data_IF_655073619633
#
_entry.id   IF_655073619633
#
_cell.length_a   1.000
_cell.length_b   1.000
_cell.length_c   1.000
_cell.angle_alpha   90.00
_cell.angle_beta   90.00
_cell.angle_gamma   90.00
#
_symmetry.space_group_name_H-M   'P 1'
#
loop_
_entity.id
_entity.type
_entity.pdbx_description
1 polymer ?
#
# COMPACT_ATOMS: atom_id res chain seq x y z
N UNK A 1 15.42 36.13 6.30
CA UNK A 1 13.69 35.60 6.35
C UNK A 1 13.90 34.96 4.76
N UNK A 2 13.95 33.79 4.53
CA UNK A 2 13.23 33.06 3.26
C UNK A 2 11.88 33.14 3.30
N UNK A 3 11.20 33.94 1.96
CA UNK A 3 9.93 33.26 1.95
C UNK A 3 9.83 32.06 1.46
N UNK A 4 9.45 31.22 2.14
CA UNK A 4 8.95 30.10 1.22
C UNK A 4 7.66 30.28 0.58
N UNK A 5 7.92 30.37 -0.94
CA UNK A 5 6.86 30.16 -2.06
C UNK A 5 6.15 29.61 -1.98
N UNK A 6 4.28 29.32 -1.02
CA UNK A 6 3.16 28.53 -1.72
C UNK A 6 3.31 28.30 -3.01
N UNK A 7 3.81 26.81 -3.20
CA UNK A 7 3.09 26.77 -4.64
C UNK A 7 1.60 26.36 -4.23
N UNK A 8 1.18 27.47 -5.38
CA UNK A 8 -0.02 26.23 -5.06
C UNK A 8 -0.66 25.61 -5.38
N UNK A 9 -0.90 24.72 -4.53
CA UNK A 9 -1.67 23.49 -4.49
C UNK A 9 -2.69 23.17 -5.42
N UNK A 10 -2.31 22.76 -6.80
CA UNK A 10 -3.30 22.91 -7.72
C UNK A 10 -4.05 21.64 -7.10
N UNK A 11 -5.25 21.93 -6.40
CA UNK A 11 -6.77 20.59 -5.49
C UNK A 11 -6.72 19.49 -6.92
N UNK A 12 -6.33 19.47 -7.60
CA UNK A 12 -7.16 18.44 -8.65
C UNK A 12 -5.93 17.53 -9.71
N UNK A 13 -5.03 17.09 -9.20
CA UNK A 13 -3.73 16.39 -9.49
C UNK A 13 -3.70 15.38 -8.73
N UNK A 14 -4.22 13.91 -8.79
CA UNK A 14 -3.92 12.92 -8.20
C UNK A 14 -3.05 11.91 -8.97
N UNK A 15 -1.95 11.51 -8.38
CA UNK A 15 -1.32 11.03 -9.26
C UNK A 15 -0.74 9.58 -9.15
N UNK A 16 -0.66 8.83 -9.67
CA UNK A 16 -0.46 7.23 -9.45
C UNK A 16 0.47 7.23 -8.31
N UNK A 17 0.59 6.15 -7.34
CA UNK A 17 1.40 6.26 -5.79
C UNK A 17 1.07 6.98 -5.10
N UNK A 18 0.21 8.35 -5.39
CA UNK A 18 0.17 9.15 -3.95
C UNK A 18 -0.58 8.52 -3.29
N UNK A 19 -0.64 8.75 -1.88
CA UNK A 19 -1.26 8.15 -1.04
C UNK A 19 -2.30 8.75 0.07
N UNK A 20 -3.73 8.36 0.25
CA UNK A 20 -4.66 9.36 1.15
C UNK A 20 -4.67 8.25 1.93
N UNK A 21 -5.78 9.20 3.16
CA UNK A 21 -6.27 8.81 4.05
C UNK A 21 -7.57 9.12 3.69
N UNK A 22 -8.40 8.01 2.72
CA UNK A 22 -9.42 8.38 2.44
C UNK A 22 -11.31 7.89 3.35
N UNK A 23 -12.37 8.70 3.30
CA UNK A 23 -13.83 8.09 3.96
C UNK A 23 -14.45 7.30 3.09
N UNK A 24 -14.93 6.07 3.07
CA UNK A 24 -16.29 5.72 2.75
C UNK A 24 -17.04 6.55 2.22
N UNK A 25 -17.81 7.07 1.39
CA UNK A 25 -18.68 7.48 0.57
C UNK A 25 -20.28 6.78 0.75
N UNK A 26 -20.00 6.17 0.07
CA UNK A 26 -20.91 4.27 -0.11
C UNK A 26 -20.10 3.22 -1.19
N UNK A 27 -21.00 2.34 -0.19
CA UNK A 27 -20.77 0.87 -0.87
C UNK A 27 -21.68 0.58 -2.33
N UNK A 28 -20.72 -0.24 -3.17
CA UNK A 28 -21.58 -0.87 -4.32
C UNK A 28 -21.54 -2.20 -4.30
N UNK A 29 -22.79 -2.64 -3.85
CA UNK A 29 -22.45 -3.99 -3.53
C UNK A 29 -22.10 -4.82 -4.87
N UNK A 30 -23.09 -4.59 -5.70
CA UNK A 30 -23.41 -4.75 -7.17
C UNK A 30 -22.01 -5.18 -7.66
N UNK A 31 -21.59 -4.16 -7.27
CA UNK A 31 -19.98 -4.07 -7.88
C UNK A 31 -19.01 -4.73 -7.32
N UNK A 32 -19.02 -5.27 -6.18
CA UNK A 32 -18.27 -5.45 -5.28
C UNK A 32 -17.19 -4.99 -4.47
N UNK A 33 -17.59 -3.09 -4.68
CA UNK A 33 -16.54 -2.25 -5.05
C UNK A 33 -17.20 -0.97 -3.64
N UNK A 34 -16.27 -0.14 -3.12
CA UNK A 34 -16.80 1.18 -2.89
C UNK A 34 -16.38 2.27 -3.38
N UNK A 35 -17.40 3.73 -2.97
CA UNK A 35 -16.44 4.74 -3.35
C UNK A 35 -15.95 6.22 -2.20
N UNK A 36 -14.85 6.45 -2.29
CA UNK A 36 -13.97 6.84 -1.36
C UNK A 36 -14.11 8.36 -1.43
N UNK A 37 -14.29 8.96 -0.64
CA UNK A 37 -13.60 10.62 -0.16
C UNK A 37 -12.55 11.02 -0.02
N UNK A 38 -11.56 11.36 -1.20
CA UNK A 38 -10.10 11.40 -1.17
C UNK A 38 -10.06 13.05 -0.84
N UNK A 39 -11.10 13.85 -0.58
CA UNK A 39 -11.19 15.12 -1.04
C UNK A 39 -11.24 15.99 -1.92
N UNK A 40 -11.10 15.32 -3.46
CA UNK A 40 -10.94 15.19 -4.63
C UNK A 40 -12.22 15.49 -5.04
N UNK A 41 -12.59 16.30 -6.59
CA UNK A 41 -14.03 16.41 -7.29
C UNK A 41 -14.26 15.50 -7.30
N UNK A 42 -13.66 14.37 -7.74
CA UNK A 42 -14.50 12.53 -7.92
C UNK A 42 -14.14 11.51 -7.14
N UNK A 43 -15.20 11.26 -6.63
CA UNK A 43 -15.05 9.76 -5.55
C UNK A 43 -13.84 8.96 -6.19
N UNK A 44 -13.05 8.22 -5.45
CA UNK A 44 -12.15 7.43 -5.55
C UNK A 44 -12.80 5.94 -6.30
N UNK A 45 -12.66 4.64 -6.73
CA UNK A 45 -13.06 3.50 -6.89
C UNK A 45 -11.89 2.74 -6.37
N UNK A 46 -12.68 1.81 -5.37
CA UNK A 46 -11.77 0.50 -4.41
C UNK A 46 -12.73 -0.47 -4.99
N UNK A 47 -12.29 -1.34 -5.15
CA UNK A 47 -13.14 -2.97 -5.26
C UNK A 47 -12.26 -3.91 -4.45
N UNK A 48 -13.19 -4.58 -3.95
CA UNK A 48 -12.82 -5.52 -2.91
C UNK A 48 -11.44 -6.38 -3.51
N UNK A 49 -11.29 -6.95 -3.65
CA UNK A 49 -9.87 -7.44 -4.70
C UNK A 49 -8.37 -6.62 -4.19
N UNK A 50 -9.17 -5.35 -4.24
CA UNK A 50 -7.79 -4.57 -4.28
C UNK A 50 -7.63 -3.49 -2.83
N UNK A 51 -8.14 -4.17 -2.15
CA UNK A 51 -8.41 -4.56 -0.70
C UNK A 51 -6.95 -5.16 -0.17
N UNK A 52 -6.38 -6.20 -1.00
CA UNK A 52 -5.04 -6.64 -0.89
C UNK A 52 -5.45 -7.80 0.73
N UNK A 53 -4.48 -9.01 0.59
CA UNK A 53 -4.87 -10.13 2.06
C UNK A 53 -4.68 -9.41 3.21
N UNK A 54 -3.66 -8.07 3.50
CA UNK A 54 -3.62 -7.78 4.41
C UNK A 54 -4.04 -6.55 5.32
N UNK A 55 -5.53 -5.83 4.55
CA UNK A 55 -6.36 -5.06 4.79
C UNK A 55 -6.44 -4.82 5.78
N UNK A 56 -6.63 -5.53 7.12
CA UNK A 56 -7.19 -5.79 8.20
C UNK A 56 -6.11 -5.01 9.48
N UNK A 57 -4.86 -5.53 8.81
CA UNK A 57 -3.64 -4.81 9.88
C UNK A 57 -3.63 -3.41 9.41
N UNK A 58 -3.61 -3.14 7.69
CA UNK A 58 -3.75 -1.64 7.77
C UNK A 58 -4.82 -0.79 8.41
N UNK A 59 -5.84 -1.33 8.32
CA UNK A 59 -7.05 -0.62 9.10
C UNK A 59 -6.79 -0.48 10.44
N UNK A 60 -6.54 -1.79 11.57
CA UNK A 60 -6.28 -2.12 12.78
C UNK A 60 -5.16 -0.28 13.11
N UNK A 61 -3.95 -0.33 12.41
CA UNK A 61 -2.87 0.68 12.58
C UNK A 61 -3.55 2.24 12.46
N UNK A 62 -4.48 2.14 11.22
CA UNK A 62 -5.00 3.46 11.13
C UNK A 62 -5.96 3.97 11.97
N UNK A 63 -6.74 2.93 12.63
CA UNK A 63 -7.73 3.23 13.68
C UNK A 63 -6.90 3.35 14.79
N UNK A 64 -6.09 2.53 15.02
CA UNK A 64 -5.46 3.03 16.20
C UNK A 64 -4.92 4.40 16.40
N UNK A 65 -4.58 4.71 15.37
CA UNK A 65 -3.27 5.66 15.39
C UNK A 65 -4.39 7.04 15.25
N UNK A 66 -5.47 7.03 14.50
CA UNK A 66 -6.81 8.15 14.94
C UNK A 66 -7.36 8.45 16.21
N UNK A 67 -7.26 7.14 16.88
CA UNK A 67 -7.65 7.16 18.41
C UNK A 67 -6.72 7.45 19.13
N UNK A 68 -5.52 7.67 19.17
CA UNK A 68 -3.83 8.19 19.55
C UNK A 68 -3.48 7.20 20.38
N UNK A 69 -4.55 6.07 20.23
CA UNK A 69 -3.50 4.87 20.89
C UNK A 69 -2.08 4.40 20.33
N UNK A 70 -1.06 4.56 21.40
CA UNK A 70 -0.02 4.25 21.49
C UNK A 70 0.65 3.71 20.41
N UNK A 71 0.65 3.50 19.45
CA UNK A 71 1.45 2.73 18.09
C UNK A 71 2.35 2.59 17.81
N UNK A 72 2.91 2.20 18.92
CA UNK A 72 4.59 1.76 18.16
C UNK A 72 4.05 0.06 17.13
N UNK A 73 5.35 0.90 16.21
CA UNK A 73 5.44 0.29 14.88
C UNK A 73 5.90 -1.32 15.55
N UNK A 74 6.55 -1.56 16.29
CA UNK A 74 6.80 -3.14 17.19
C UNK A 74 5.83 -3.12 17.68
N UNK A 75 4.36 -2.70 18.17
CA UNK A 75 3.17 -3.91 18.28
C UNK A 75 2.60 -4.18 17.42
N UNK A 76 2.48 -3.52 15.88
CA UNK A 76 2.15 -4.56 14.55
C UNK A 76 2.62 -6.14 14.49
N UNK A 77 4.06 -6.07 15.01
CA UNK A 77 4.50 -7.33 14.81
C UNK A 77 3.90 -8.69 15.52
N UNK A 78 3.46 -8.77 16.14
CA UNK A 78 2.82 -9.81 17.38
C UNK A 78 1.18 -10.61 16.47
N UNK A 79 0.66 -9.76 15.75
CA UNK A 79 -0.56 -10.66 15.14
C UNK A 79 -1.01 -10.25 13.92
N UNK A 80 -0.22 -10.70 12.91
CA UNK A 80 -0.68 -11.22 11.63
C UNK A 80 -2.42 -11.77 11.26
N UNK A 81 -3.19 -11.31 11.64
CA UNK A 81 -4.41 -11.95 11.34
C UNK A 81 -4.37 -12.86 9.61
N UNK A 82 -5.83 -13.52 10.03
CA UNK A 82 -5.69 -14.32 8.74
C UNK A 82 -5.78 -13.55 7.38
N UNK A 83 -5.09 -13.69 5.99
CA UNK A 83 -5.35 -12.87 5.30
C UNK A 83 -7.07 -12.94 4.61
N UNK A 84 -7.39 -11.56 4.51
CA UNK A 84 -8.55 -11.46 3.73
C UNK A 84 -8.76 -12.41 2.90
N UNK A 85 -10.23 -13.34 2.61
CA UNK A 85 -10.36 -14.54 1.64
C UNK A 85 -10.18 -13.60 -0.12
N UNK A 86 -9.81 -14.42 -1.08
CA UNK A 86 -10.27 -13.80 -2.48
C UNK A 86 -11.75 -13.99 -2.87
N UNK A 87 -12.49 -14.59 -2.38
CA UNK A 87 -14.21 -14.55 -2.48
C UNK A 87 -15.10 -13.84 -1.78
N UNK A 88 -14.25 -12.49 -0.95
CA UNK A 88 -15.16 -12.02 0.20
C UNK A 88 -16.21 -10.91 -0.76
N UNK A 89 -16.71 -10.02 0.25
CA UNK A 89 -17.75 -8.96 -0.07
C UNK A 89 -17.12 -7.88 0.76
N UNK A 90 -16.97 -6.97 0.13
CA UNK A 90 -16.75 -5.10 0.46
C UNK A 90 -17.50 -5.19 1.68
N UNK A 91 -18.35 -5.39 1.39
CA UNK A 91 -19.74 -4.71 2.70
C UNK A 91 -19.87 -5.68 3.73
N UNK A 92 -18.91 -7.29 3.81
CA UNK A 92 -18.73 -7.48 5.06
C UNK A 92 -17.64 -6.73 5.32
N UNK A 93 -16.53 -6.04 4.69
CA UNK A 93 -15.35 -5.66 5.61
C UNK A 93 -15.12 -4.49 5.54
N UNK A 94 -16.16 -3.14 4.64
CA UNK A 94 -15.90 -1.86 5.15
C UNK A 94 -17.60 -1.90 4.85
N UNK A 95 -17.67 -0.14 5.98
CA UNK A 95 -18.83 0.50 6.30
C UNK A 95 -18.88 1.87 5.67
N UNK A 96 -20.02 2.47 5.94
CA UNK A 96 -19.88 4.05 5.35
C UNK A 96 -19.05 4.61 6.74
N UNK A 97 -18.67 5.64 6.13
CA UNK A 97 -17.98 6.51 7.37
C UNK A 97 -16.51 5.69 7.41
N UNK A 98 -16.13 4.45 7.19
CA UNK A 98 -14.82 4.07 7.65
C UNK A 98 -13.89 4.89 6.84
N UNK A 99 -12.44 4.79 7.48
CA UNK A 99 -11.19 5.66 7.10
C UNK A 99 -9.96 4.33 6.25
N UNK A 100 -10.04 4.82 5.82
CA UNK A 100 -8.96 3.36 4.78
C UNK A 100 -8.31 4.41 3.92
N UNK A 101 -6.66 4.14 4.25
CA UNK A 101 -5.54 4.50 3.82
C UNK A 101 -5.76 3.78 2.57
N UNK A 102 -4.97 4.30 1.38
CA UNK A 102 -5.54 4.08 0.23
C UNK A 102 -4.23 4.89 -0.61
N UNK A 103 -3.25 3.99 -1.81
CA UNK A 103 -2.88 4.56 -2.91
C UNK A 103 -3.57 4.14 -4.11
N UNK A 104 -3.14 5.32 -4.55
CA UNK A 104 -3.58 5.86 -6.53
C UNK A 104 -2.99 4.72 -7.14
N UNK A 105 -3.96 3.98 -7.83
CA UNK A 105 -3.43 2.62 -9.12
C UNK A 105 -3.55 3.16 -10.32
N UNK A 106 -4.01 4.04 -10.63
CA UNK A 106 -4.75 4.62 -11.73
C UNK A 106 -5.37 6.32 -11.72
N UNK A 107 -4.86 7.27 -12.54
CA UNK A 107 -5.46 8.33 -12.57
C UNK A 107 -6.42 8.73 -12.70
N UNK A 108 -7.61 9.72 -12.93
CA UNK A 108 -8.90 9.94 -13.03
C UNK A 108 -9.14 9.81 -14.06
N UNK A 109 -9.66 9.85 -15.02
CA UNK A 109 -9.90 9.34 -16.57
C UNK A 109 -11.57 10.09 -17.10
N UNK A 110 -11.81 11.52 -17.62
CA UNK A 110 -12.15 12.16 -17.85
C UNK A 110 -13.29 12.40 -17.21
N UNK A 111 -14.93 11.49 -16.51
CA UNK A 111 -16.00 11.54 -15.81
C UNK A 111 -15.45 10.32 -14.44
N UNK A 112 -14.90 9.62 -14.85
CA UNK A 112 -14.42 8.63 -13.56
C UNK A 112 -13.36 9.03 -13.05
N UNK A 113 -14.07 8.92 -11.55
CA UNK A 113 -12.74 9.56 -10.49
C UNK A 113 -11.74 8.28 -10.84
N UNK A 114 -9.99 8.58 -9.08
CA UNK A 114 -8.70 7.82 -9.67
C UNK A 114 -9.57 6.32 -9.04
N UNK A 115 -8.65 5.02 -9.92
CA UNK A 115 -8.90 3.61 -8.74
C UNK A 115 -7.90 3.54 -7.93
N UNK A 116 -8.17 3.10 -6.59
CA UNK A 116 -7.36 2.89 -6.01
C UNK A 116 -7.02 1.56 -5.07
N UNK A 117 -5.93 1.65 -4.69
CA UNK A 117 -5.62 0.30 -3.78
C UNK A 117 -5.51 0.03 -2.22
N UNK A 118 -5.83 -0.76 -1.50
CA UNK A 118 -5.37 -0.63 0.16
C UNK A 118 -4.35 -1.31 0.32
N UNK A 119 -4.15 -2.14 -0.65
CA UNK A 119 -2.45 -2.62 -0.21
C UNK A 119 -1.07 -1.61 -1.16
N UNK A 120 -0.45 -1.22 0.09
CA UNK A 120 0.17 0.30 -0.17
C UNK A 120 1.76 -0.54 -0.51
N UNK A 121 2.19 -0.03 -1.57
CA UNK A 121 3.39 -0.15 -2.03
C UNK A 121 4.88 1.00 -1.75
N UNK A 122 5.68 0.93 -1.92
CA UNK A 122 6.22 2.04 -1.92
C UNK A 122 7.72 1.52 -2.75
N UNK A 123 7.57 2.13 -3.87
CA UNK A 123 8.38 1.80 -4.89
C UNK A 123 10.15 2.47 -5.15
N UNK A 124 10.88 1.63 -4.35
CA UNK A 124 12.47 2.05 -4.97
C UNK A 124 13.21 1.66 -6.00
N UNK A 125 14.45 1.90 -6.11
CA UNK A 125 15.20 1.49 -7.48
C UNK A 125 15.01 -0.43 -7.64
N UNK A 126 15.46 -0.31 -6.65
CA UNK A 126 15.93 -2.40 -6.47
C UNK A 126 14.53 -3.06 -5.79
N UNK A 127 14.16 -2.00 -4.90
CA UNK A 127 12.86 -3.25 -4.03
C UNK A 127 11.32 -2.36 -4.31
N UNK A 128 10.36 -3.25 -3.54
CA UNK A 128 9.22 -2.11 -3.69
C UNK A 128 8.99 -3.04 -2.02
N UNK A 129 9.06 -1.70 -1.05
CA UNK A 129 8.54 -2.28 0.45
C UNK A 129 7.01 -2.06 0.26
N UNK A 130 6.73 -3.11 1.21
CA UNK A 130 4.87 -3.40 1.40
C UNK A 130 4.82 -3.34 2.34
N UNK A 131 4.11 -2.34 3.15
CA UNK A 131 3.76 -2.54 4.45
C UNK A 131 2.63 -3.69 5.41
N UNK A 132 3.16 -3.86 6.45
CA UNK A 132 1.79 -4.72 6.59
C UNK A 132 1.91 -6.54 6.30
N UNK A 133 3.17 -6.68 5.72
CA UNK A 133 3.51 -7.91 5.00
C UNK A 133 5.02 -8.34 5.26
N UNK A 134 4.89 -9.49 5.44
CA UNK A 134 6.31 -10.57 5.96
C UNK A 134 6.87 -11.14 4.56
N UNK A 135 5.62 -10.99 3.27
CA UNK A 135 6.00 -11.53 2.25
C UNK A 135 7.79 -11.15 1.55
N UNK A 136 9.01 -11.86 1.27
CA UNK A 136 9.45 -11.55 0.63
C UNK A 136 9.29 -12.85 -0.89
N UNK A 137 9.69 -11.63 -1.82
CA UNK A 137 9.15 -12.05 -3.27
C UNK A 137 10.34 -11.70 -4.24
N UNK A 138 10.91 -12.63 -5.34
CA UNK A 138 11.56 -12.18 -6.17
C UNK A 138 11.27 -12.11 -7.47
N UNK A 139 11.45 -11.43 -8.65
CA UNK A 139 10.79 -10.92 -9.68
C UNK A 139 11.46 -12.41 -10.62
N UNK A 140 9.98 -13.01 -11.03
CA UNK A 140 10.18 -14.22 -11.80
C UNK A 140 11.02 -13.95 -13.17
N UNK A 141 11.46 -12.53 -13.86
CA UNK A 141 12.38 -12.66 -14.79
C UNK A 141 13.82 -12.80 -14.08
N UNK A 142 14.36 -12.97 -13.09
CA UNK A 142 15.41 -13.88 -12.42
C UNK A 142 15.36 -15.44 -12.74
N UNK A 143 15.83 -15.35 -13.94
CA UNK A 143 15.90 -17.29 -13.87
C UNK A 143 17.14 -17.60 -12.97
N UNK A 144 18.07 -17.13 -12.33
CA UNK A 144 19.00 -17.86 -11.93
C UNK A 144 18.11 -18.38 -10.18
N UNK A 145 18.14 -19.64 -10.19
CA UNK A 145 17.80 -19.96 -8.73
C UNK A 145 19.05 -19.72 -7.87
N UNK A 146 20.05 -19.68 -7.95
CA UNK A 146 21.00 -19.45 -6.91
C UNK A 146 20.93 -18.45 -6.58
N UNK A 147 20.81 -16.92 -7.46
CA UNK A 147 20.94 -15.75 -7.41
C UNK A 147 19.24 -15.42 -6.45
N UNK A 148 18.31 -15.96 -6.90
CA UNK A 148 17.18 -15.59 -6.46
C UNK A 148 17.05 -15.98 -4.68
N UNK A 149 18.03 -17.28 -4.76
CA UNK A 149 18.17 -17.44 -3.04
C UNK A 149 19.07 -16.77 -2.19
N UNK A 150 19.96 -16.57 -3.55
CA UNK A 150 20.97 -15.23 -2.44
C UNK A 150 20.52 -13.81 -2.54
N UNK A 151 19.60 -12.85 -2.99
CA UNK A 151 18.94 -12.07 -2.88
C UNK A 151 17.90 -12.29 -1.84
N UNK A 152 17.13 -13.02 -1.46
CA UNK A 152 16.29 -13.86 -0.17
C UNK A 152 16.75 -13.55 0.68
N UNK A 153 18.32 -13.83 1.20
CA UNK A 153 18.76 -14.09 2.32
C UNK A 153 19.59 -12.83 2.58
N UNK A 154 19.74 -12.10 1.50
CA UNK A 154 20.41 -10.33 1.76
C UNK A 154 18.90 -9.57 2.22
N UNK A 155 18.23 -9.54 1.62
CA UNK A 155 16.58 -8.67 1.97
C UNK A 155 16.05 -9.14 3.21
N UNK A 156 16.08 -10.48 3.74
CA UNK A 156 15.53 -11.05 4.91
C UNK A 156 16.62 -10.68 6.07
N UNK A 157 17.64 -10.42 5.76
CA UNK A 157 18.79 -9.62 7.20
C UNK A 157 18.68 -8.16 7.25
N UNK A 158 18.12 -7.61 5.79
CA UNK A 158 18.28 -6.33 6.11
C UNK A 158 16.91 -5.13 6.25
N UNK A 159 15.88 -6.32 5.75
CA UNK A 159 14.25 -5.68 5.67
C UNK A 159 13.58 -5.35 7.19
N UNK A 160 13.25 -4.38 7.24
CA UNK A 160 12.49 -3.80 8.39
C UNK A 160 11.23 -4.80 8.97
N UNK A 161 11.10 -5.38 10.25
CA UNK A 161 10.42 -6.42 10.64
C UNK A 161 8.53 -5.43 10.03
N UNK A 162 7.64 -5.96 9.76
CA UNK A 162 6.32 -5.86 9.11
C UNK A 162 5.92 -5.55 7.69
N UNK A 163 7.54 -5.55 7.33
CA UNK A 163 7.50 -4.84 5.63
C UNK A 163 7.33 -6.49 5.09
N UNK A 164 6.99 -6.50 3.46
CA UNK A 164 7.45 -7.30 2.67
C UNK A 164 8.25 -6.34 1.80
N UNK A 165 8.49 -7.58 0.80
CA UNK A 165 9.74 -6.72 -0.14
C UNK A 165 9.51 -7.43 -1.61
N UNK A 166 9.26 -6.70 -2.68
CA UNK A 166 8.97 -7.60 -3.89
C UNK A 166 10.70 -6.80 -4.29
N UNK A 167 11.64 -8.05 -4.64
CA UNK A 167 12.90 -8.03 -5.40
C UNK A 167 12.34 -7.48 -6.50
N UNK A 168 13.21 -6.78 -7.43
CA UNK A 168 12.69 -6.11 -9.07
C UNK A 168 14.54 -6.78 -9.77
N UNK A 169 14.08 -6.92 -11.07
CA UNK A 169 15.04 -7.49 -11.74
C UNK A 169 16.19 -6.88 -11.76
N UNK A 170 15.95 -5.56 -12.11
CA UNK A 170 17.49 -4.61 -11.45
C UNK A 170 18.52 -4.61 -10.49
N UNK A 171 18.00 -5.61 -9.32
CA UNK A 171 18.67 -5.89 -8.29
C UNK A 171 19.28 -7.06 -8.62
N UNK A 172 19.20 -7.99 -9.63
CA UNK A 172 20.49 -9.19 -9.78
C UNK A 172 22.18 -8.65 -9.92
N UNK A 173 22.44 -9.54 -9.51
CA UNK A 173 24.32 -9.03 -8.57
C UNK A 173 24.36 -7.73 -8.20
N UNK A 174 23.64 -7.44 -7.43
CA UNK A 174 23.42 -5.95 -6.38
C UNK A 174 24.25 -6.34 -5.18
N UNK A 175 25.19 -5.64 -4.62
CA UNK A 175 25.57 -5.65 -3.59
C UNK A 175 24.23 -5.39 -2.26
N UNK A 176 24.56 -6.06 -0.71
CA UNK A 176 23.90 -5.75 0.20
C UNK A 176 23.24 -4.42 0.52
N UNK A 177 25.25 -3.22 0.21
CA UNK A 177 24.92 -2.30 0.50
C UNK A 177 24.08 -1.31 -0.45
N UNK A 178 24.08 -1.94 -2.13
CA UNK A 178 22.88 -1.25 -2.91
C UNK A 178 21.85 -1.45 -2.17
N UNK A 179 21.19 -2.74 -1.79
CA UNK A 179 19.75 -2.65 -0.96
C UNK A 179 19.72 -2.28 0.10
N UNK A 180 20.58 -2.26 0.56
CA UNK A 180 20.34 -1.33 2.05
C UNK A 180 20.09 -0.34 1.76
N UNK A 181 20.60 0.76 0.95
CA UNK A 181 20.45 1.82 0.42
C UNK A 181 19.12 2.66 -0.22
N UNK A 182 18.84 1.38 -0.74
CA UNK A 182 17.04 1.83 -1.27
C UNK A 182 15.61 1.14 -0.38
N UNK A 183 16.11 1.05 0.74
CA UNK A 183 15.10 0.38 1.77
C UNK A 183 14.66 1.56 2.80
#
# INVERSE_FOLDING_TARGET
LTELHQLPLNKNICSVFDIYLARVKRIATSLNAAFLDMGQDKDAFLHYHDLGPHYNHSRDYVNNTINKKSTRWNQLKANFKDPLSKDGLIDKVLKKDDTVLVQVSKEPISTKGPRVVAEISLAGRYLVLVPFSNRISVSQKIRDEKEKKRLSRLIKSIVPDGFGVVIRTVAKNKKVIDLDTDL
#
